data_IF_336276509601
#
_entry.id   IF_336276509601
#
_cell.length_a   1.000
_cell.length_b   1.000
_cell.length_c   1.000
_cell.angle_alpha   90.00
_cell.angle_beta   90.00
_cell.angle_gamma   90.00
#
_symmetry.space_group_name_H-M   'P 1'
#
loop_
_entity.id
_entity.type
_entity.pdbx_description
1 polymer ?
#
# COMPACT_ATOMS: atom_id res chain seq x y z
N UNK A 1 -12.27 4.67 10.46
CA UNK A 1 -11.88 5.49 10.23
C UNK A 1 -10.51 5.86 11.25
N UNK A 2 -10.69 6.03 12.36
CA UNK A 2 -9.76 6.12 13.19
C UNK A 2 -8.58 5.80 13.18
N UNK A 3 -8.26 4.69 12.90
CA UNK A 3 -6.96 4.12 12.76
C UNK A 3 -6.51 4.04 11.75
N UNK A 4 -6.93 4.45 10.46
CA UNK A 4 -6.28 4.82 9.45
C UNK A 4 -6.19 6.37 9.22
N UNK A 5 -6.92 7.15 10.20
CA UNK A 5 -6.70 8.43 9.94
C UNK A 5 -5.53 8.53 10.95
N UNK A 6 -5.37 8.25 11.96
CA UNK A 6 -4.40 8.04 13.60
C UNK A 6 -2.99 7.67 12.51
N UNK A 7 -3.13 6.50 11.74
CA UNK A 7 -1.94 5.75 11.55
C UNK A 7 -1.36 6.57 10.35
N UNK A 8 -2.01 7.68 9.33
CA UNK A 8 -1.76 8.61 8.56
C UNK A 8 -1.03 9.66 9.14
N UNK A 9 -1.76 10.29 9.92
CA UNK A 9 -1.21 11.36 10.72
C UNK A 9 0.13 11.13 11.56
N UNK A 10 0.19 10.03 12.57
CA UNK A 10 1.79 9.39 12.61
C UNK A 10 3.01 9.32 11.38
N UNK A 11 2.60 8.32 10.19
CA UNK A 11 3.41 8.26 9.21
C UNK A 11 3.62 9.77 8.67
N UNK A 12 2.73 10.52 8.38
CA UNK A 12 2.92 11.79 7.98
C UNK A 12 4.21 12.74 8.98
N UNK A 13 4.00 12.54 10.45
CA UNK A 13 4.99 12.91 11.22
C UNK A 13 5.84 12.32 11.33
N UNK A 14 6.54 11.46 10.70
CA UNK A 14 7.85 10.64 11.06
C UNK A 14 8.16 10.99 10.05
N UNK A 15 7.45 11.41 8.73
CA UNK A 15 8.57 11.50 7.62
C UNK A 15 8.86 12.75 7.31
N UNK A 16 7.81 13.98 8.12
CA UNK A 16 8.50 15.19 8.36
C UNK A 16 9.53 15.18 9.02
N UNK A 17 9.30 14.44 10.61
CA UNK A 17 10.49 14.67 11.36
C UNK A 17 11.72 14.03 10.92
N UNK A 18 11.77 12.81 9.94
CA UNK A 18 12.88 12.79 8.95
C UNK A 18 13.54 14.05 7.84
N UNK A 19 12.76 14.24 7.56
CA UNK A 19 12.96 15.30 6.44
C UNK A 19 13.83 16.41 6.98
N UNK A 20 13.22 17.13 8.30
CA UNK A 20 13.61 18.88 8.65
C UNK A 20 14.82 18.09 9.67
N UNK A 21 15.06 17.18 10.40
CA UNK A 21 15.57 17.16 11.39
C UNK A 21 16.65 15.52 11.71
N UNK A 22 16.28 14.57 10.22
CA UNK A 22 17.00 13.54 10.38
C UNK A 22 18.48 13.83 9.89
N UNK A 23 18.85 14.62 9.65
CA UNK A 23 20.48 15.06 9.28
C UNK A 23 21.08 15.15 10.58
N UNK A 24 20.76 15.77 11.54
CA UNK A 24 21.14 15.88 13.03
C UNK A 24 20.84 14.92 13.66
N UNK A 25 19.86 14.47 13.63
CA UNK A 25 19.43 13.23 14.61
C UNK A 25 20.51 11.93 14.39
N UNK A 26 20.71 11.90 13.19
CA UNK A 26 21.15 10.81 12.38
C UNK A 26 22.85 10.35 12.64
N UNK A 27 23.27 12.09 12.18
CA UNK A 27 25.20 12.72 12.31
C UNK A 27 25.19 12.40 10.50
N UNK A 28 24.23 12.53 10.19
CA UNK A 28 24.36 12.62 8.37
C UNK A 28 24.42 13.54 7.71
N UNK A 29 25.11 13.67 6.53
CA UNK A 29 25.24 14.75 5.69
C UNK A 29 23.57 15.01 4.71
N UNK A 30 23.19 15.99 5.32
CA UNK A 30 21.41 16.62 4.87
C UNK A 30 21.66 16.97 3.50
N UNK A 31 21.04 16.10 3.07
CA UNK A 31 20.42 15.83 1.43
C UNK A 31 19.73 17.40 1.01
N UNK A 32 19.45 18.21 1.44
CA UNK A 32 18.30 19.65 1.67
C UNK A 32 19.28 20.48 0.41
N UNK A 33 19.03 20.98 -0.28
CA UNK A 33 19.34 22.01 -1.50
C UNK A 33 19.98 23.17 -0.72
N UNK A 34 19.85 23.26 0.19
CA UNK A 34 20.45 24.45 1.04
C UNK A 34 22.07 24.44 2.09
N UNK A 35 21.82 23.15 2.37
CA UNK A 35 22.45 22.32 3.15
C UNK A 35 23.93 21.73 2.56
N UNK A 36 23.84 21.78 1.21
CA UNK A 36 24.37 20.92 0.47
C UNK A 36 25.70 21.91 -0.21
N UNK A 37 27.21 21.29 -0.22
CA UNK A 37 28.22 21.61 -1.23
C UNK A 37 27.42 22.19 -2.56
N UNK A 38 27.80 23.40 -2.98
CA UNK A 38 27.89 24.13 -4.34
C UNK A 38 28.26 22.87 -5.48
N UNK A 39 27.09 22.53 -6.43
CA UNK A 39 27.55 21.97 -7.20
C UNK A 39 27.42 20.41 -7.11
N UNK A 40 26.82 20.21 -6.10
CA UNK A 40 26.62 18.48 -5.40
C UNK A 40 25.40 18.02 -5.84
N UNK A 41 25.65 17.51 -6.94
CA UNK A 41 24.08 17.18 -7.69
C UNK A 41 23.81 15.02 -7.96
N UNK A 42 23.37 14.71 -7.20
CA UNK A 42 23.17 13.18 -7.15
C UNK A 42 22.30 12.80 -6.06
N UNK A 43 22.07 11.36 -5.97
CA UNK A 43 21.28 10.76 -4.92
C UNK A 43 22.07 11.21 -3.32
N UNK A 44 21.55 11.30 -2.27
CA UNK A 44 21.70 11.44 -1.07
C UNK A 44 21.46 10.18 0.10
N UNK A 45 22.15 9.92 1.18
CA UNK A 45 21.95 9.11 2.40
C UNK A 45 20.82 9.96 2.91
N UNK A 46 20.70 10.95 2.83
CA UNK A 46 19.54 11.10 4.03
C UNK A 46 17.90 10.85 3.09
N UNK A 47 17.83 11.20 1.89
CA UNK A 47 16.74 10.99 1.17
C UNK A 47 16.38 9.73 0.98
N UNK A 48 17.72 8.57 0.93
CA UNK A 48 17.09 7.30 0.83
C UNK A 48 16.53 6.68 2.05
N UNK A 49 17.47 7.40 3.50
CA UNK A 49 17.07 6.48 4.09
C UNK A 49 15.22 7.24 4.83
N UNK A 50 14.80 8.55 4.16
CA UNK A 50 13.35 9.37 4.67
C UNK A 50 12.71 8.18 3.39
N UNK A 51 13.31 7.55 2.06
CA UNK A 51 12.35 6.76 1.47
C UNK A 51 12.36 5.11 2.16
N UNK A 52 13.13 4.46 2.45
CA UNK A 52 13.78 3.67 3.11
C UNK A 52 12.46 3.38 4.45
N UNK A 53 12.67 3.98 4.92
CA UNK A 53 11.72 4.17 6.14
C UNK A 53 9.98 4.68 5.51
N UNK A 54 10.10 5.49 5.07
CA UNK A 54 8.61 5.24 4.33
C UNK A 54 8.04 3.93 3.80
N UNK A 55 8.98 2.77 2.85
CA UNK A 55 8.36 1.63 2.53
C UNK A 55 8.07 0.78 3.90
N UNK A 56 9.10 0.79 4.84
CA UNK A 56 8.93 -0.13 6.34
C UNK A 56 7.27 0.51 6.51
N UNK A 57 7.15 2.14 6.83
CA UNK A 57 5.87 2.36 7.69
C UNK A 57 4.83 2.10 6.84
N UNK A 58 4.92 1.52 5.74
CA UNK A 58 4.16 1.18 4.81
C UNK A 58 3.33 -0.58 5.24
N UNK A 59 5.11 -1.12 5.06
CA UNK A 59 4.98 -2.71 5.54
C UNK A 59 4.43 -2.95 6.49
N UNK A 60 4.75 -2.51 8.07
CA UNK A 60 4.13 -2.45 9.21
C UNK A 60 2.69 -2.01 9.40
N UNK A 61 2.45 -0.83 8.42
CA UNK A 61 1.18 -0.39 8.39
C UNK A 61 0.06 -1.86 8.04
N UNK A 62 0.56 -2.61 7.12
CA UNK A 62 -0.01 -3.11 6.35
C UNK A 62 0.05 -4.46 7.62
N UNK A 63 0.75 -5.10 7.80
CA UNK A 63 0.92 -5.82 8.91
C UNK A 63 -0.74 -5.13 10.32
N UNK A 64 -0.51 -3.97 10.30
CA UNK A 64 -2.01 -3.46 11.04
C UNK A 64 -3.35 -3.35 10.81
N UNK A 65 -2.98 -3.01 9.72
CA UNK A 65 -4.65 -2.87 8.78
C UNK A 65 -4.91 -4.85 8.54
N UNK A 66 -4.36 -5.58 8.36
CA UNK A 66 -4.51 -6.85 8.26
C UNK A 66 -5.83 -6.96 9.25
N UNK A 67 -5.95 -6.67 11.11
CA UNK A 67 -6.46 -7.09 11.57
C UNK A 67 -7.32 -5.86 12.01
N UNK A 68 -8.85 -5.87 11.67
CA UNK A 68 -9.53 -4.90 12.10
C UNK A 68 -10.35 -5.30 12.98
N UNK A 69 -10.72 -6.15 13.29
CA UNK A 69 -11.27 -6.85 14.33
C UNK A 69 -10.55 -6.73 15.70
N UNK A 70 -10.86 -6.58 17.04
CA UNK A 70 -10.38 -6.15 18.60
C UNK A 70 -9.16 -7.25 18.68
N UNK A 71 -8.57 -8.26 18.29
CA UNK A 71 -7.22 -9.35 18.45
C UNK A 71 -6.38 -8.33 18.74
N UNK A 72 -5.52 -8.66 19.78
CA UNK A 72 -4.36 -7.90 20.44
C UNK A 72 -3.16 -9.03 19.51
N UNK A 73 -3.34 -10.41 19.06
CA UNK A 73 -2.40 -10.62 18.20
C UNK A 73 -2.02 -10.22 17.01
N UNK A 74 -1.72 -9.40 16.45
CA UNK A 74 -1.47 -8.95 14.83
C UNK A 74 -0.83 -10.26 14.09
N UNK A 75 0.22 -10.49 14.98
CA UNK A 75 0.99 -11.86 14.51
C UNK A 75 0.23 -13.43 14.19
N UNK A 76 -1.07 -13.17 14.55
CA UNK A 76 -1.89 -14.33 14.63
C UNK A 76 -2.15 -15.24 13.08
N UNK A 77 -1.88 -16.53 12.85
CA UNK A 77 -2.05 -16.40 11.28
C UNK A 77 -1.13 -16.12 10.47
N UNK A 78 -0.50 -15.50 10.56
CA UNK A 78 0.32 -14.62 9.91
C UNK A 78 0.78 -15.20 8.68
N UNK A 79 1.65 -16.29 8.92
CA UNK A 79 1.78 -17.64 8.53
C UNK A 79 0.75 -18.37 7.35
N UNK A 80 0.07 -18.60 7.86
CA UNK A 80 -0.94 -19.29 7.49
C UNK A 80 -1.79 -18.61 5.68
N UNK A 81 -1.27 -17.47 6.17
CA UNK A 81 -1.89 -16.67 4.75
C UNK A 81 -0.92 -16.32 3.43
N UNK A 82 -0.44 -17.42 2.66
CA UNK A 82 0.35 -17.44 1.59
C UNK A 82 0.57 -16.60 0.79
N UNK A 83 -1.04 -15.47 0.35
CA UNK A 83 -1.01 -14.61 -0.37
C UNK A 83 -0.20 -13.30 0.25
N UNK A 84 -0.52 -13.14 1.32
CA UNK A 84 0.13 -11.78 2.13
C UNK A 84 1.96 -12.17 2.44
N UNK A 85 2.36 -13.60 2.92
CA UNK A 85 3.04 -13.61 2.77
C UNK A 85 3.90 -13.44 1.48
N UNK A 86 3.27 -13.83 0.75
CA UNK A 86 3.96 -13.59 -1.12
C UNK A 86 4.34 -11.95 -1.16
N UNK A 87 3.29 -11.15 -0.81
CA UNK A 87 3.16 -10.16 -1.35
C UNK A 87 3.96 -9.18 -0.30
N UNK A 88 3.99 -9.43 1.25
CA UNK A 88 5.60 -8.99 1.86
C UNK A 88 6.80 -9.32 1.57
N UNK A 89 6.88 -10.73 1.01
CA UNK A 89 8.30 -11.01 0.74
C UNK A 89 8.67 -10.27 -0.92
N UNK A 90 7.89 -9.94 -1.39
CA UNK A 90 7.72 -9.37 -2.36
C UNK A 90 8.03 -8.01 -2.56
N UNK A 91 7.54 -7.09 -1.37
CA UNK A 91 7.86 -6.06 -0.99
C UNK A 91 9.22 -5.96 -0.09
N UNK A 92 9.39 -6.79 0.73
CA UNK A 92 10.73 -6.80 1.05
C UNK A 92 12.09 -6.78 -0.16
N UNK A 93 11.96 -7.73 -0.87
CA UNK A 93 12.84 -7.93 -1.71
C UNK A 93 13.37 -7.09 -2.58
N UNK A 94 12.04 -6.37 -3.42
CA UNK A 94 11.70 -5.10 -4.11
C UNK A 94 12.92 -4.01 -3.49
N UNK A 95 12.23 -4.01 -2.20
CA UNK A 95 12.55 -2.76 -1.30
C UNK A 95 14.21 -2.79 -1.22
N UNK A 96 15.03 -4.31 -1.19
CA UNK A 96 16.01 -4.37 -0.65
C UNK A 96 17.45 -3.87 -2.40
N UNK A 97 16.06 -4.55 -3.63
CA UNK A 97 16.93 -3.91 -4.82
C UNK A 97 16.86 -2.56 -5.24
N UNK A 98 15.85 -1.86 -4.74
CA UNK A 98 15.57 -0.67 -5.16
C UNK A 98 17.03 0.29 -4.16
N UNK A 99 16.98 -0.14 -2.54
CA UNK A 99 17.73 0.66 -2.52
C UNK A 99 19.20 0.27 -1.98
N UNK A 100 19.83 -0.73 -2.39
CA UNK A 100 21.00 -1.34 -2.93
C UNK A 100 21.56 -1.17 -4.74
N UNK A 101 20.58 -1.24 -5.52
CA UNK A 101 20.93 -1.13 -6.47
C UNK A 101 20.11 0.25 -7.62
N UNK A 102 19.03 0.67 -6.93
CA UNK A 102 17.54 1.68 -7.11
C UNK A 102 18.78 3.29 -8.02
N UNK A 103 19.69 3.51 -7.80
CA UNK A 103 20.76 4.84 -8.10
C UNK A 103 20.71 5.71 -9.34
N UNK A 104 20.57 4.98 -10.40
CA UNK A 104 19.86 5.33 -11.63
C UNK A 104 18.51 6.01 -12.00
N UNK A 105 17.81 5.56 -11.37
CA UNK A 105 16.12 5.20 -11.67
C UNK A 105 15.44 6.35 -10.48
N UNK A 106 16.04 5.15 -9.18
CA UNK A 106 15.26 5.69 -7.47
C UNK A 106 15.88 7.09 -7.00
N UNK A 107 17.05 7.28 -7.57
CA UNK A 107 18.19 8.33 -7.10
C UNK A 107 18.46 7.37 -5.38
N UNK A 108 18.48 6.94 -5.33
CA UNK A 108 18.89 5.81 -3.73
C UNK A 108 20.58 5.81 -3.40
N UNK A 109 21.05 6.08 -2.76
CA UNK A 109 22.52 5.54 -2.49
C UNK A 109 22.39 4.64 -1.63
N UNK A 110 23.32 2.98 -1.93
CA UNK A 110 22.99 2.23 -0.77
C UNK A 110 23.66 2.18 0.69
N UNK A 111 22.65 2.15 1.61
CA UNK A 111 22.26 2.29 2.77
C UNK A 111 23.48 0.69 3.50
N UNK A 112 24.14 1.71 4.55
CA UNK A 112 24.78 0.78 5.41
C UNK A 112 23.95 -0.34 6.37
N UNK A 113 24.26 -1.28 6.76
CA UNK A 113 23.90 -2.02 7.95
C UNK A 113 22.99 -1.32 9.19
N UNK A 114 23.63 -0.55 9.73
CA UNK A 114 23.24 -0.05 11.17
C UNK A 114 22.30 1.04 10.46
N UNK A 115 22.35 1.99 9.02
CA UNK A 115 21.32 2.82 8.87
C UNK A 115 20.02 2.11 7.99
N UNK A 116 19.94 0.75 7.92
CA UNK A 116 18.90 -0.14 7.40
C UNK A 116 18.30 -0.48 8.61
N UNK A 117 19.28 -0.89 9.80
CA UNK A 117 18.73 -1.19 11.03
C UNK A 117 17.48 0.02 11.79
N UNK A 118 18.10 1.31 11.58
CA UNK A 118 17.22 2.40 12.07
C UNK A 118 16.10 2.34 11.49
N UNK A 119 16.57 2.58 10.29
CA UNK A 119 15.18 2.55 9.33
C UNK A 119 14.04 1.63 9.34
N UNK A 120 14.08 0.47 9.94
CA UNK A 120 13.52 -1.06 10.09
C UNK A 120 12.76 -0.47 11.71
N UNK A 121 13.80 0.05 12.62
CA UNK A 121 13.34 0.20 14.00
C UNK A 121 12.33 1.55 13.69
N UNK A 122 12.38 2.50 13.03
CA UNK A 122 11.59 3.60 13.31
C UNK A 122 10.41 3.12 12.25
N UNK A 123 9.98 2.18 11.64
CA UNK A 123 9.28 1.46 10.72
C UNK A 123 8.21 1.19 12.03
N UNK A 124 8.64 0.15 12.65
CA UNK A 124 8.25 -1.19 13.19
C UNK A 124 7.95 -0.22 14.85
N UNK A 125 8.15 1.14 15.18
CA UNK A 125 7.27 2.00 15.94
C UNK A 125 5.68 2.13 15.44
N UNK A 126 5.75 1.94 14.31
CA UNK A 126 3.74 1.87 13.36
C UNK A 126 3.44 0.48 14.24
N UNK A 127 3.54 -0.01 14.42
CA UNK A 127 3.32 -1.33 15.19
C UNK A 127 2.54 -0.75 16.45
N UNK A 128 3.16 -0.49 17.84
CA UNK A 128 2.22 -0.36 18.86
C UNK A 128 1.81 1.18 18.78
N UNK A 129 1.82 1.71 17.94
CA UNK A 129 1.36 3.17 17.69
C UNK A 129 -0.36 2.49 16.82
N UNK A 130 -0.20 1.52 16.34
CA UNK A 130 -1.25 0.57 15.59
C UNK A 130 -2.40 0.03 16.95
N UNK A 131 -1.23 -0.73 17.82
CA UNK A 131 -1.96 -1.37 19.11
C UNK A 131 -2.58 -0.11 19.94
N UNK A 132 -1.66 0.87 20.34
CA UNK A 132 -2.43 2.14 21.09
C UNK A 132 -3.79 2.59 20.54
N UNK A 133 -3.95 2.96 19.12
CA UNK A 133 -4.81 3.31 18.60
C UNK A 133 -5.91 2.36 19.07
N UNK A 134 -6.13 1.21 18.71
CA UNK A 134 -7.18 0.41 19.76
C UNK A 134 -7.57 0.59 20.86
N UNK A 135 -6.10 0.10 21.46
CA UNK A 135 -6.94 0.79 22.96
C UNK A 135 -7.25 2.18 23.52
N UNK A 136 -7.62 3.18 22.20
CA UNK A 136 -8.28 4.25 23.19
C UNK A 136 -9.18 4.41 22.21
N UNK A 137 -10.18 4.32 23.14
CA UNK A 137 -12.19 5.00 22.96
C UNK A 137 -12.05 6.36 23.00
N UNK A 138 -11.55 6.22 21.64
CA UNK A 138 -11.99 8.30 22.06
C UNK A 138 -13.56 8.71 21.44
N UNK A 139 -13.27 10.11 22.41
CA UNK A 139 -14.78 10.23 22.79
C UNK A 139 -15.78 10.79 21.38
N UNK A 140 -16.86 10.96 21.55
CA UNK A 140 -18.02 10.88 20.59
C UNK A 140 -17.51 12.07 19.62
N UNK A 141 -16.88 13.19 19.91
CA UNK A 141 -16.75 14.68 19.20
C UNK A 141 -15.44 14.10 18.17
N UNK A 142 -14.72 13.35 18.11
CA UNK A 142 -13.69 13.10 17.19
C UNK A 142 -14.43 12.32 15.91
N UNK A 143 -15.56 11.46 16.17
CA UNK A 143 -16.51 10.94 15.77
C UNK A 143 -17.31 11.21 14.55
N UNK A 144 -16.81 13.04 13.97
CA UNK A 144 -17.35 13.70 13.19
C UNK A 144 -17.38 13.25 11.63
N UNK A 145 -17.41 12.18 11.36
CA UNK A 145 -17.53 10.84 10.24
C UNK A 145 -17.96 9.51 10.85
N UNK A 146 -19.04 9.27 11.44
CA UNK A 146 -19.76 7.95 11.45
C UNK A 146 -20.89 8.07 10.95
N UNK A 147 -20.85 8.28 9.77
CA UNK A 147 -21.44 7.14 8.75
C UNK A 147 -20.97 6.26 7.66
N UNK A 148 -20.63 5.45 7.82
CA UNK A 148 -20.95 4.28 7.20
C UNK A 148 -21.94 3.56 7.90
N UNK A 149 -22.78 3.79 7.87
CA UNK A 149 -24.10 2.38 8.51
C UNK A 149 -23.67 1.49 7.25
N UNK A 150 -23.16 0.69 8.06
CA UNK A 150 -22.71 -1.03 7.30
C UNK A 150 -23.77 -0.91 6.20
N UNK A 151 -23.67 -0.72 4.81
CA UNK A 151 -24.71 -1.11 4.06
C UNK A 151 -24.64 -2.85 3.87
N UNK A 152 -25.84 -2.61 5.08
CA UNK A 152 -26.46 -4.13 5.03
C UNK A 152 -26.05 -4.30 3.29
N UNK A 153 -25.97 -5.35 3.08
CA UNK A 153 -26.06 -5.87 1.70
C UNK A 153 -27.18 -6.61 1.49
N UNK A 154 -28.36 -6.06 2.04
CA UNK A 154 -29.93 -6.63 1.03
C UNK A 154 -29.29 -6.76 0.08
N UNK A 155 -28.76 -7.65 -0.58
CA UNK A 155 -28.99 -8.34 -1.68
C UNK A 155 -30.12 -8.03 -3.09
N UNK A 156 -30.62 -6.63 -3.12
CA UNK A 156 -31.87 -6.52 -3.53
C UNK A 156 -32.23 -7.58 -4.64
N UNK A 157 -33.37 -8.17 -4.64
CA UNK A 157 -34.10 -8.73 -5.63
C UNK A 157 -33.90 -8.08 -6.58
N UNK A 158 -34.40 -6.78 -6.60
CA UNK A 158 -33.92 -5.94 -7.79
C UNK A 158 -32.29 -5.71 -7.98
N UNK A 159 -31.49 -5.77 -8.10
CA UNK A 159 -30.13 -6.51 -8.13
C UNK A 159 -29.26 -7.51 -8.93
N UNK A 160 -30.19 -8.48 -8.50
CA UNK A 160 -30.16 -9.61 -9.02
C UNK A 160 -30.78 -10.01 -10.40
N UNK A 161 -31.97 -9.24 -10.27
CA UNK A 161 -32.74 -9.58 -11.55
C UNK A 161 -31.86 -8.61 -12.75
N UNK A 162 -31.44 -7.01 -12.37
CA UNK A 162 -30.49 -6.78 -13.26
C UNK A 162 -29.69 -7.40 -13.41
N UNK A 163 -28.55 -8.30 -12.83
CA UNK A 163 -27.63 -8.83 -13.47
C UNK A 163 -27.83 -9.91 -14.32
N UNK A 164 -28.86 -10.51 -13.64
CA UNK A 164 -29.23 -11.68 -15.01
C UNK A 164 -30.11 -11.19 -16.50
N UNK A 165 -30.53 -9.88 -16.08
CA UNK A 165 -31.10 -9.31 -17.31
C UNK A 165 -29.66 -8.79 -18.12
N UNK A 166 -28.80 -8.28 -17.69
CA UNK A 166 -27.45 -7.91 -18.69
C UNK A 166 -26.73 -8.93 -19.25
N UNK A 167 -26.71 -10.63 -17.74
CA UNK A 167 -25.89 -11.92 -18.49
C UNK A 167 -26.34 -12.14 -19.60
N UNK A 168 -28.54 -12.37 -19.60
CA UNK A 168 -28.93 -12.71 -21.09
C UNK A 168 -28.62 -11.51 -22.46
N UNK A 169 -28.25 -10.37 -21.90
CA UNK A 169 -27.75 -9.76 -23.30
C UNK A 169 -26.46 -9.96 -23.71
N UNK A 170 -25.57 -10.22 -22.93
CA UNK A 170 -24.69 -10.86 -23.52
C UNK A 170 -24.35 -12.09 -24.08
N UNK A 171 -25.65 -13.32 -23.78
CA UNK A 171 -25.63 -15.06 -24.13
C UNK A 171 -26.24 -14.11 -25.66
N UNK A 172 -27.34 -13.03 -25.87
CA UNK A 172 -27.96 -12.96 -27.47
C UNK A 172 -26.91 -12.73 -28.19
N UNK A 173 -25.71 -11.33 -27.81
CA UNK A 173 -24.66 -11.32 -28.33
C UNK A 173 -23.84 -11.79 -28.84
N UNK A 174 -23.43 -12.89 -27.83
CA UNK A 174 -22.59 -14.20 -28.27
C UNK A 174 -22.78 -14.99 -29.98
N UNK A 175 -24.35 -15.33 -29.31
CA UNK A 175 -25.21 -16.23 -30.40
C UNK A 175 -24.94 -15.73 -31.91
N UNK A 176 -25.87 -14.12 -31.58
CA UNK A 176 -25.48 -13.06 -32.94
C UNK A 176 -24.30 -12.95 -33.60
N UNK A 177 -23.14 -12.70 -32.63
CA UNK A 177 -21.71 -12.45 -33.23
C UNK A 177 -21.34 -14.08 -33.82
N UNK A 178 -21.53 -15.36 -33.18
CA UNK A 178 -21.51 -16.59 -33.74
C UNK A 178 -22.09 -17.03 -35.12
N UNK A 179 -23.37 -16.47 -34.97
CA UNK A 179 -23.98 -16.58 -36.32
C UNK A 179 -23.54 -15.87 -37.79
N UNK A 180 -23.11 -14.70 -37.51
CA UNK A 180 -22.65 -14.00 -38.54
C UNK A 180 -20.87 -14.12 -38.53
N UNK A 181 -20.39 -15.32 -37.83
CA UNK A 181 -19.40 -15.77 -38.02
C UNK A 181 -19.66 -16.75 -38.78
N UNK A 182 -20.91 -17.54 -39.09
CA UNK A 182 -20.91 -18.97 -39.68
C UNK A 182 -21.48 -18.76 -41.12
N UNK A 183 -22.42 -17.45 -41.10
CA UNK A 183 -22.35 -17.00 -42.14
C UNK A 183 -21.59 -16.56 -42.80
N UNK A 184 -20.55 -15.61 -42.56
CA UNK A 184 -19.33 -15.40 -43.83
C UNK A 184 -18.57 -16.62 -43.92
N UNK A 185 -18.83 -17.72 -42.97
CA UNK A 185 -17.71 -18.72 -43.49
C UNK A 185 -18.35 -19.54 -44.75
N UNK A 186 -19.49 -19.54 -44.41
CA UNK A 186 -20.12 -20.40 -45.41
C UNK A 186 -20.39 -18.96 -46.70
N UNK A 187 -20.52 -18.16 -46.84
CA UNK A 187 -20.14 -17.46 -47.84
C UNK A 187 -18.78 -17.21 -48.86
N UNK A 188 -17.93 -17.14 -47.69
CA UNK A 188 -16.62 -17.80 -48.23
C UNK A 188 -16.49 -19.19 -48.93
N UNK A 189 -16.51 -20.10 -48.45
CA UNK A 189 -16.76 -21.68 -48.90
C UNK A 189 -17.22 -21.55 -50.17
N UNK A 190 -18.49 -20.74 -50.97
CA UNK A 190 -19.10 -21.18 -51.98
C UNK A 190 -18.31 -20.01 -53.34
N UNK A 191 -17.36 -19.38 -52.66
CA UNK A 191 -16.48 -18.28 -53.63
C UNK A 191 -15.08 -19.02 -53.83
N UNK A 192 -14.63 -20.35 -53.62
CA UNK A 192 -13.79 -21.00 -54.02
C UNK A 192 -14.12 -22.76 -54.52
#
# INVERSE_FOLDING_TARGET
>A
MKHMVGQSIFQLAVILTMTFAGDKIFGIESGRKYDRPAGATGPTVHYTMIFNTFVFLQLFNEINARRIHDELNVFEGILTNHIYLGISVLQLVLQVLIVQFGSLVFSCTPLTGSQWAICVAIGAVSLPVGLVLRCIRLPASFTMCQETTVVEKVASPRTKALWRRSLKRLQVQIRVIKAFQTSLASTKALLH
#
